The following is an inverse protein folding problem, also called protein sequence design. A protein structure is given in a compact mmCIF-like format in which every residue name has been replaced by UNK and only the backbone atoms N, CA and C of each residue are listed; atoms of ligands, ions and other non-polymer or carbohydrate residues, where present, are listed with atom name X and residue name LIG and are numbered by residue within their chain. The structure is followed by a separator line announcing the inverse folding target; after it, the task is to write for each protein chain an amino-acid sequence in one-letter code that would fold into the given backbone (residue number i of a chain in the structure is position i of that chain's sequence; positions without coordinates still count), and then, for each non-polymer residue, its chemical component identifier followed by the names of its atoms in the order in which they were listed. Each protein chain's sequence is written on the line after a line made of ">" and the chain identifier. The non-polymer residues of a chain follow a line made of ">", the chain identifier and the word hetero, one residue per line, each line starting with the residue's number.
data_IF_087284686665
#
_entry.id   IF_087284686665
#
_cell.length_a   1.000
_cell.length_b   1.000
_cell.length_c   1.000
_cell.angle_alpha   90.00
_cell.angle_beta   90.00
_cell.angle_gamma   90.00
#
_symmetry.space_group_name_H-M   'P 1'
#
loop_
_entity.id
_entity.type
_entity.pdbx_description
1 polymer ?
#
# COMPACT_ATOMS: atom_id res chain seq x y z
N UNK A 1 10.41 4.73 14.16
CA UNK A 1 11.46 4.26 12.78
C UNK A 1 11.14 5.63 12.44
N UNK A 2 11.88 6.94 11.95
CA UNK A 2 11.72 8.11 11.14
C UNK A 2 11.89 8.19 9.54
N UNK A 3 11.47 8.76 8.89
CA UNK A 3 12.01 8.54 7.73
C UNK A 3 11.95 10.28 7.14
N UNK A 4 13.08 10.09 6.77
CA UNK A 4 13.42 12.27 6.50
C UNK A 4 13.01 12.38 4.85
N UNK A 5 12.59 13.27 4.44
CA UNK A 5 13.03 13.91 2.89
C UNK A 5 13.48 14.68 2.85
N UNK A 6 13.80 14.44 1.44
CA UNK A 6 14.73 15.62 1.14
C UNK A 6 14.46 17.06 0.96
N UNK A 7 14.89 17.99 1.11
CA UNK A 7 14.35 19.35 0.77
C UNK A 7 13.88 19.55 -0.33
N UNK A 8 12.63 20.38 -0.31
CA UNK A 8 11.97 20.45 -1.67
C UNK A 8 11.30 19.48 -1.85
N UNK A 9 10.98 18.06 -1.84
CA UNK A 9 10.48 17.23 -2.14
C UNK A 9 8.73 17.63 -2.16
N UNK A 10 8.10 17.03 -3.28
CA UNK A 10 6.72 17.67 -2.99
C UNK A 10 5.73 16.22 -3.09
N UNK A 11 4.73 16.38 -1.96
CA UNK A 11 3.58 15.04 -2.36
C UNK A 11 3.14 14.35 -4.19
N UNK A 12 3.57 12.86 -3.78
CA UNK A 12 3.40 12.71 -4.85
C UNK A 12 1.87 11.79 -4.84
N UNK A 13 0.79 12.10 -5.50
CA UNK A 13 -0.51 11.44 -5.82
C UNK A 13 -0.41 10.75 -7.45
N UNK A 14 0.17 9.60 -6.56
CA UNK A 14 -0.34 8.14 -8.47
C UNK A 14 -1.79 7.82 -8.53
N UNK A 15 -1.95 7.82 -9.87
CA UNK A 15 -3.30 7.38 -9.78
C UNK A 15 -3.45 5.62 -9.48
N UNK A 16 -4.72 5.84 -9.07
CA UNK A 16 -5.48 4.44 -8.73
C UNK A 16 -5.01 3.24 -9.81
N UNK A 17 -4.40 2.48 -9.95
CA UNK A 17 -4.84 1.43 -10.57
C UNK A 17 -5.53 -0.08 -10.55
N UNK A 18 -6.41 -0.37 -11.60
CA UNK A 18 -7.57 -1.14 -11.31
C UNK A 18 -6.53 -2.64 -11.37
N UNK A 19 -6.79 -3.12 -9.67
CA UNK A 19 -6.26 -4.06 -9.26
C UNK A 19 -7.65 -5.34 -9.87
N UNK A 20 -7.42 -5.95 -10.26
CA UNK A 20 -8.10 -7.40 -10.74
C UNK A 20 -7.86 -8.91 -9.98
N UNK A 21 -8.06 -9.15 -8.89
CA UNK A 21 -9.61 -9.21 -8.77
C UNK A 21 -9.49 -8.05 -7.22
N UNK A 22 -10.54 -7.50 -7.18
CA UNK A 22 -10.75 -6.45 -6.46
C UNK A 22 -11.26 -6.65 -5.01
N UNK A 23 -11.86 -7.92 -4.74
CA UNK A 23 -11.71 -8.52 -3.64
C UNK A 23 -10.91 -8.97 -2.58
N UNK A 24 -9.37 -9.21 -3.36
CA UNK A 24 -8.79 -9.64 -2.59
C UNK A 24 -7.74 -8.37 -2.28
N UNK A 25 -8.06 -7.49 -2.73
CA UNK A 25 -7.38 -6.18 -2.47
C UNK A 25 -8.23 -5.91 -1.09
N UNK A 26 -9.27 -6.04 -1.13
CA UNK A 26 -10.35 -5.36 0.14
C UNK A 26 -10.17 -6.58 1.38
N UNK A 27 -9.68 -7.77 1.15
CA UNK A 27 -9.84 -8.19 2.10
C UNK A 27 -8.24 -8.57 2.71
N UNK A 28 -6.97 -7.95 2.02
CA UNK A 28 -6.45 -7.94 2.52
C UNK A 28 -5.59 -6.24 3.39
N UNK A 29 -6.51 -5.51 2.66
CA UNK A 29 -6.88 -3.93 2.97
C UNK A 29 -7.66 -4.38 4.46
N UNK A 30 -8.69 -5.14 4.49
CA UNK A 30 -9.43 -5.24 5.97
C UNK A 30 -8.48 -6.04 7.25
N UNK A 31 -7.91 -6.63 6.79
CA UNK A 31 -6.96 -7.84 7.89
C UNK A 31 -5.59 -7.00 8.11
N UNK A 32 -5.32 -5.57 7.46
CA UNK A 32 -4.01 -4.72 8.51
C UNK A 32 -4.90 -4.19 9.08
N UNK A 33 -6.04 -3.37 8.82
CA UNK A 33 -7.44 -2.72 9.59
C UNK A 33 -7.16 -3.29 10.93
N UNK A 34 -7.44 -4.58 10.72
CA UNK A 34 -7.86 -5.31 12.00
C UNK A 34 -6.66 -5.58 12.93
N UNK A 35 -5.87 -5.71 12.58
CA UNK A 35 -4.53 -5.89 13.17
C UNK A 35 -3.85 -4.77 13.65
N UNK A 36 -4.69 -3.24 13.02
CA UNK A 36 -3.89 -1.87 13.51
C UNK A 36 -2.61 -1.69 12.62
N UNK A 37 -1.83 -2.61 11.63
CA UNK A 37 -0.62 -2.56 11.04
C UNK A 37 -1.00 -1.29 10.11
N UNK A 38 -2.15 -0.92 9.62
CA UNK A 38 -2.70 0.14 8.44
C UNK A 38 -3.77 1.07 9.47
N UNK A 39 -4.26 1.97 9.24
CA UNK A 39 -5.24 2.93 9.58
C UNK A 39 -5.60 3.92 7.81
N UNK A 40 -6.92 4.77 7.97
CA UNK A 40 -7.20 5.51 6.89
C UNK A 40 -6.25 7.02 7.06
N UNK A 41 -6.07 7.37 6.22
CA UNK A 41 -5.24 8.46 6.44
C UNK A 41 -5.58 9.72 5.49
N UNK A 42 -5.32 11.06 5.57
CA UNK A 42 -5.76 12.34 4.74
C UNK A 42 -4.55 12.58 4.13
N UNK A 43 -3.39 11.81 3.95
CA UNK A 43 -2.40 12.38 3.67
C UNK A 43 -2.34 12.86 2.06
N UNK A 44 -1.89 13.76 1.09
CA UNK A 44 -1.08 14.14 -0.22
C UNK A 44 -0.77 13.67 -0.46
N UNK A 45 0.14 12.34 0.16
CA UNK A 45 1.15 11.23 -0.43
C UNK A 45 0.49 9.87 -0.54
N UNK A 46 0.43 9.28 -1.62
CA UNK A 46 0.10 7.83 -2.01
C UNK A 46 1.23 7.09 -3.03
N UNK A 47 1.05 5.86 -2.61
CA UNK A 47 1.96 5.06 -3.65
C UNK A 47 1.47 4.06 -4.05
N UNK A 48 1.13 3.55 -5.54
CA UNK A 48 0.56 2.30 -5.59
C UNK A 48 1.18 1.28 -5.26
N UNK A 49 0.08 0.15 -5.01
CA UNK A 49 0.45 -1.04 -4.45
C UNK A 49 0.01 -2.33 -5.42
N UNK A 50 0.91 -3.20 -5.22
CA UNK A 50 0.92 -4.59 -6.02
C UNK A 50 0.79 -5.64 -5.78
N UNK A 51 -0.09 -6.71 -6.10
CA UNK A 51 0.78 -8.00 -5.85
C UNK A 51 1.52 -8.78 -6.77
N UNK A 52 2.68 -9.11 -6.21
CA UNK A 52 3.66 -10.28 -6.84
C UNK A 52 3.26 -11.89 -6.27
N UNK A 53 3.62 -12.75 -7.19
CA UNK A 53 3.45 -13.85 -7.12
C UNK A 53 5.11 -14.11 -6.03
N UNK A 54 4.65 -14.55 -4.86
CA UNK A 54 5.87 -15.04 -4.12
C UNK A 54 6.68 -15.94 -5.05
N UNK A 55 7.65 -16.56 -5.53
CA UNK A 55 8.33 -17.45 -5.75
C UNK A 55 8.63 -18.84 -4.68
N UNK A 56 7.62 -19.33 -4.48
CA UNK A 56 7.40 -20.73 -4.17
C UNK A 56 8.98 -21.11 -3.18
N UNK A 57 9.12 -21.05 -2.24
CA UNK A 57 9.93 -21.86 -1.23
C UNK A 57 10.16 -23.02 -1.16
N UNK A 58 9.56 -23.77 -2.36
CA UNK A 58 9.69 -25.58 -2.40
C UNK A 58 10.82 -25.58 -1.40
N UNK A 59 10.80 -26.13 0.19
CA UNK A 59 11.46 -26.91 1.12
C UNK A 59 10.68 -27.93 1.13
#
# INVERSE_FOLDING_TARGET
>A
HTIELLPNSVPSSYKVYLLVPKDKLNALLQENLDSSCIHPSKSLMASPVFFTKKKDSLL
#
